data_IF_697111182770
#
_entry.id   IF_697111182770
#
_cell.length_a   1.000
_cell.length_b   1.000
_cell.length_c   1.000
_cell.angle_alpha   90.00
_cell.angle_beta   90.00
_cell.angle_gamma   90.00
#
_symmetry.space_group_name_H-M   'P 1'
#
loop_
_entity.id
_entity.type
_entity.pdbx_description
1 polymer ?
#
# COMPACT_ATOMS: atom_id res chain seq x y z
N UNK A 1 14.99 10.75 -17.93
CA UNK A 1 15.76 9.48 -17.74
C UNK A 1 14.78 9.41 -15.97
N UNK A 2 13.98 8.35 -16.47
CA UNK A 2 13.28 7.90 -15.24
C UNK A 2 13.83 7.43 -14.05
N UNK A 3 14.36 7.66 -13.02
CA UNK A 3 14.62 7.22 -11.86
C UNK A 3 13.17 6.45 -11.20
N UNK A 4 13.26 5.41 -11.42
CA UNK A 4 12.31 4.17 -10.90
C UNK A 4 12.79 3.92 -9.30
N UNK A 5 11.72 4.63 -8.38
CA UNK A 5 12.23 4.34 -7.29
C UNK A 5 11.44 3.23 -6.58
N UNK A 6 12.79 2.18 -7.43
CA UNK A 6 12.11 0.80 -6.76
C UNK A 6 13.29 1.10 -5.74
N UNK A 7 12.50 1.29 -4.45
CA UNK A 7 13.91 0.67 -2.90
C UNK A 7 13.58 -0.51 -2.94
N UNK A 8 14.08 -1.57 -4.19
CA UNK A 8 14.34 -3.09 -4.10
C UNK A 8 15.94 -3.14 -4.13
N UNK A 9 16.46 -2.39 -2.73
CA UNK A 9 17.98 -1.84 -2.59
C UNK A 9 18.20 -3.42 -1.84
N UNK A 10 19.02 -4.28 -2.61
CA UNK A 10 19.50 -5.16 -2.21
C UNK A 10 18.83 -6.65 -2.74
N UNK A 11 17.74 -6.97 -2.90
CA UNK A 11 17.48 -8.47 -3.07
C UNK A 11 15.93 -7.91 -4.18
N UNK A 12 16.67 -8.86 -5.07
CA UNK A 12 14.91 -8.62 -6.03
C UNK A 12 14.54 -9.41 -6.09
N UNK A 13 13.13 -9.43 -5.70
CA UNK A 13 11.94 -10.74 -5.77
C UNK A 13 13.03 -12.23 -6.69
N UNK A 14 12.77 -13.37 -6.16
CA UNK A 14 13.95 -14.47 -7.18
C UNK A 14 12.98 -15.20 -7.95
N UNK A 15 12.11 -14.29 -8.92
CA UNK A 15 11.13 -14.71 -9.93
C UNK A 15 12.06 -14.94 -10.76
N UNK A 16 13.12 -14.10 -11.43
CA UNK A 16 14.39 -14.13 -11.77
C UNK A 16 14.81 -15.10 -12.87
N UNK A 17 14.67 -16.36 -12.33
CA UNK A 17 15.00 -17.24 -13.13
C UNK A 17 14.27 -17.88 -14.62
N UNK A 18 13.07 -17.61 -14.79
CA UNK A 18 11.80 -18.26 -15.61
C UNK A 18 11.80 -16.58 -16.42
N UNK A 19 11.75 -15.49 -16.25
CA UNK A 19 10.96 -14.43 -16.87
C UNK A 19 12.29 -13.58 -17.56
N UNK A 20 12.00 -13.81 -18.48
CA UNK A 20 12.42 -12.16 -19.50
C UNK A 20 11.60 -11.45 -19.22
N UNK A 21 12.11 -10.07 -19.04
CA UNK A 21 11.44 -8.46 -19.20
C UNK A 21 9.80 -8.66 -18.80
N UNK A 22 9.50 -8.96 -17.73
CA UNK A 22 8.19 -9.05 -17.42
C UNK A 22 7.80 -7.85 -16.44
N UNK A 23 8.88 -6.56 -16.06
CA UNK A 23 8.49 -5.29 -15.86
C UNK A 23 8.07 -4.20 -17.12
N UNK A 24 8.67 -5.18 -18.18
CA UNK A 24 7.94 -4.24 -19.44
C UNK A 24 7.14 -4.80 -20.10
N UNK A 25 6.30 -5.80 -19.79
CA UNK A 25 4.55 -6.66 -20.20
C UNK A 25 3.90 -5.64 -19.55
N UNK A 26 3.59 -5.36 -18.34
CA UNK A 26 2.62 -5.08 -17.96
C UNK A 26 2.45 -2.97 -18.50
N UNK A 27 1.78 -2.85 -19.42
CA UNK A 27 1.21 -1.53 -19.73
C UNK A 27 -0.15 -2.19 -20.27
N UNK A 28 -1.54 -2.07 -19.68
CA UNK A 28 -2.86 -2.02 -19.90
C UNK A 28 -2.83 -0.59 -20.18
N UNK A 29 -3.89 -0.10 -21.46
CA UNK A 29 -4.10 0.99 -22.17
C UNK A 29 -4.97 1.85 -21.17
N UNK A 30 -4.70 3.25 -21.01
CA UNK A 30 -5.08 3.97 -19.19
C UNK A 30 -6.64 4.46 -19.66
N UNK A 31 -7.74 4.49 -18.95
CA UNK A 31 -8.59 4.79 -19.08
C UNK A 31 -9.44 3.61 -20.19
N UNK A 32 -9.04 2.39 -20.69
CA UNK A 32 -9.95 1.21 -20.91
C UNK A 32 -9.92 0.27 -20.30
N UNK A 33 -11.13 -0.73 -20.74
CA UNK A 33 -11.29 -2.08 -19.48
C UNK A 33 -10.26 -2.89 -19.78
N UNK A 34 -9.63 -3.38 -19.21
CA UNK A 34 -9.21 -4.55 -19.16
C UNK A 34 -9.92 -5.67 -18.72
N UNK A 35 -10.40 -6.72 -18.81
CA UNK A 35 -11.08 -7.98 -18.54
C UNK A 35 -10.48 -8.86 -17.76
N UNK A 36 -10.07 -9.02 -16.41
CA UNK A 36 -9.61 -10.30 -15.81
C UNK A 36 -10.40 -11.17 -15.32
N UNK A 37 -11.73 -11.85 -16.11
CA UNK A 37 -12.20 -12.54 -15.91
C UNK A 37 -13.44 -12.64 -14.87
N UNK A 38 -13.97 -13.74 -14.13
CA UNK A 38 -14.67 -13.70 -13.21
C UNK A 38 -15.54 -12.63 -12.41
N UNK A 39 -16.19 -11.77 -13.03
CA UNK A 39 -16.70 -10.51 -13.21
C UNK A 39 -15.79 -9.21 -12.66
N UNK A 40 -14.49 -9.64 -12.66
CA UNK A 40 -13.60 -8.36 -12.06
C UNK A 40 -12.88 -7.86 -13.46
N UNK A 41 -13.04 -6.59 -13.44
CA UNK A 41 -12.26 -5.45 -14.68
C UNK A 41 -11.53 -4.55 -14.09
N UNK A 42 -10.68 -4.26 -15.00
CA UNK A 42 -9.43 -3.00 -14.10
C UNK A 42 -9.80 -2.01 -15.20
N UNK A 43 -9.47 -0.65 -14.62
CA UNK A 43 -9.33 0.31 -15.61
C UNK A 43 -8.52 1.07 -15.05
N UNK A 44 -7.16 1.41 -16.02
CA UNK A 44 -5.65 2.12 -15.07
C UNK A 44 -6.12 3.60 -15.39
N UNK A 45 -5.62 4.32 -13.98
CA UNK A 45 -5.80 5.81 -14.12
C UNK A 45 -4.72 6.45 -14.77
N UNK A 46 -5.05 7.72 -15.31
CA UNK A 46 -4.18 8.50 -15.88
C UNK A 46 -2.93 8.78 -15.07
N UNK A 47 -1.96 8.77 -14.00
CA UNK A 47 -1.60 8.96 -13.07
C UNK A 47 -0.15 8.20 -12.93
N UNK A 48 0.57 7.84 -13.97
CA UNK A 48 2.20 7.09 -13.61
C UNK A 48 3.10 8.16 -13.08
N UNK A 49 3.52 7.12 -11.81
CA UNK A 49 5.11 7.77 -11.13
C UNK A 49 5.60 6.49 -10.88
N UNK A 50 6.60 7.10 -10.11
CA UNK A 50 7.71 6.60 -8.92
C UNK A 50 6.88 5.32 -8.64
N UNK A 51 5.56 6.26 -7.72
CA UNK A 51 5.13 5.87 -6.45
C UNK A 51 3.84 5.02 -7.11
N UNK A 52 3.26 4.90 -8.19
CA UNK A 52 2.00 4.56 -8.82
C UNK A 52 2.45 3.22 -10.14
N UNK A 53 3.73 3.64 -10.59
CA UNK A 53 4.12 3.00 -11.57
C UNK A 53 3.30 3.21 -12.80
N UNK A 54 2.41 2.35 -13.31
CA UNK A 54 1.66 2.83 -14.70
C UNK A 54 0.82 3.70 -14.26
N UNK A 55 0.28 3.33 -13.21
CA UNK A 55 -0.96 4.28 -12.75
C UNK A 55 -1.66 3.61 -11.27
N UNK A 56 -2.40 3.92 -10.96
CA UNK A 56 -3.52 3.69 -10.13
C UNK A 56 -4.67 2.29 -11.12
N UNK A 57 -4.48 1.41 -10.47
CA UNK A 57 -5.43 0.30 -10.92
C UNK A 57 -7.20 0.50 -10.23
N UNK A 58 -8.15 0.35 -10.91
CA UNK A 58 -9.68 0.86 -10.39
C UNK A 58 -10.33 -0.41 -10.75
N UNK A 59 -10.62 -1.11 -10.24
CA UNK A 59 -11.73 -1.97 -10.22
C UNK A 59 -13.14 -2.24 -10.27
N UNK A 60 -13.50 -2.78 -11.13
CA UNK A 60 -15.17 -3.23 -11.31
C UNK A 60 -15.41 -4.49 -11.22
N UNK A 61 -15.73 -4.85 -9.98
CA UNK A 61 -16.43 -5.70 -9.56
C UNK A 61 -17.86 -6.46 -10.21
N UNK A 62 -18.49 -7.35 -10.47
CA UNK A 62 -20.00 -8.02 -9.83
C UNK A 62 -20.81 -7.74 -11.37
N UNK A 63 -21.80 -7.97 -12.23
CA UNK A 63 -22.16 -8.13 -13.36
C UNK A 63 -23.80 -7.29 -13.46
N UNK A 64 -23.93 -7.17 -12.70
CA UNK A 64 -25.17 -6.04 -12.48
C UNK A 64 -25.34 -5.20 -11.53
N UNK A 65 -25.26 -5.59 -9.97
CA UNK A 65 -24.70 -4.36 -9.30
C UNK A 65 -23.36 -4.08 -8.88
N UNK A 66 -22.42 -3.22 -9.39
CA UNK A 66 -21.01 -3.00 -9.38
C UNK A 66 -20.01 -2.68 -8.19
N UNK A 67 -19.34 -3.13 -7.63
CA UNK A 67 -18.23 -2.31 -7.03
C UNK A 67 -17.22 -1.89 -8.07
N UNK A 68 -16.89 -0.49 -7.39
CA UNK A 68 -15.69 0.20 -7.95
C UNK A 68 -14.75 0.10 -6.43
N UNK A 69 -13.50 -0.23 -7.09
CA UNK A 69 -12.60 -0.62 -5.50
C UNK A 69 -11.80 0.59 -6.09
N UNK A 70 -11.28 1.46 -5.47
CA UNK A 70 -10.26 2.41 -5.73
C UNK A 70 -10.53 3.19 -7.05
N UNK A 71 -11.28 4.26 -6.90
CA UNK A 71 -11.74 5.06 -7.68
C UNK A 71 -10.23 6.30 -8.19
N UNK A 72 -9.55 6.37 -7.77
CA UNK A 72 -8.29 6.91 -8.21
C UNK A 72 -8.23 8.62 -7.81
N UNK A 73 -7.30 9.04 -8.64
CA UNK A 73 -7.19 10.09 -8.19
C UNK A 73 -8.08 11.18 -9.04
N UNK A 74 -8.64 12.23 -8.70
CA UNK A 74 -9.65 12.86 -9.16
C UNK A 74 -9.05 13.54 -10.73
N UNK A 75 -9.46 12.80 -11.41
CA UNK A 75 -9.36 12.75 -13.02
C UNK A 75 -10.45 12.95 -13.56
N UNK A 76 -11.39 13.76 -13.88
CA UNK A 76 -12.59 13.67 -14.97
C UNK A 76 -12.71 13.11 -16.49
N UNK A 77 -11.49 12.28 -16.34
CA UNK A 77 -10.90 11.99 -17.98
C UNK A 77 -11.47 10.20 -17.68
N UNK A 78 -10.37 9.47 -16.35
CA UNK A 78 -10.54 8.70 -15.65
C UNK A 78 -12.10 8.48 -14.86
N UNK A 79 -13.04 9.58 -14.41
CA UNK A 79 -14.59 9.32 -14.27
C UNK A 79 -15.30 8.74 -15.31
N UNK A 80 -14.86 9.41 -16.60
CA UNK A 80 -15.87 9.33 -17.46
C UNK A 80 -15.51 7.69 -17.91
N UNK A 81 -14.64 7.43 -18.19
CA UNK A 81 -13.75 5.76 -18.20
C UNK A 81 -14.62 4.76 -17.53
N UNK A 82 -14.83 5.15 -16.06
CA UNK A 82 -15.66 4.39 -15.02
C UNK A 82 -16.53 4.26 -15.70
N UNK A 83 -17.44 5.22 -15.60
CA UNK A 83 -19.07 5.08 -15.84
C UNK A 83 -19.61 4.84 -17.08
N UNK A 84 -18.37 4.86 -18.37
CA UNK A 84 -19.13 4.43 -19.46
C UNK A 84 -18.65 2.92 -19.32
N UNK A 85 -17.57 2.01 -18.88
CA UNK A 85 -17.54 0.91 -18.12
C UNK A 85 -18.94 0.28 -17.58
N UNK A 86 -19.42 0.99 -16.56
CA UNK A 86 -20.69 0.12 -16.25
C UNK A 86 -22.21 1.00 -17.59
N UNK A 87 -22.20 1.76 -18.38
CA UNK A 87 -23.37 2.18 -19.31
C UNK A 87 -23.95 0.69 -19.85
N UNK A 88 -23.07 -0.83 -20.10
CA UNK A 88 -23.79 -1.54 -20.66
C UNK A 88 -24.83 -2.13 -19.76
N UNK A 89 -25.88 -1.39 -18.65
CA UNK A 89 -27.03 -2.21 -18.15
C UNK A 89 -26.25 -2.59 -17.07
N UNK A 90 -24.93 -1.58 -16.35
CA UNK A 90 -24.51 -2.31 -15.07
C UNK A 90 -25.12 -0.99 -14.12
N UNK A 91 -25.26 -1.18 -12.88
CA UNK A 91 -24.97 -0.20 -12.21
C UNK A 91 -23.94 -0.05 -11.16
N UNK A 92 -23.37 0.96 -11.03
CA UNK A 92 -22.53 1.04 -9.44
C UNK A 92 -23.31 1.42 -8.35
N UNK A 93 -22.99 0.54 -7.58
CA UNK A 93 -24.04 0.72 -6.43
C UNK A 93 -22.95 0.48 -4.61
N UNK A 94 -21.93 0.81 -5.48
CA UNK A 94 -20.69 0.44 -4.14
C UNK A 94 -19.78 1.50 -4.38
N UNK A 95 -18.61 2.04 -3.76
CA UNK A 95 -17.67 2.68 -3.91
C UNK A 95 -16.72 2.17 -2.87
N UNK A 96 -15.87 1.86 -2.94
CA UNK A 96 -14.36 0.79 -2.05
C UNK A 96 -13.68 1.76 -1.73
N UNK A 97 -12.91 2.15 -0.83
CA UNK A 97 -11.43 2.34 -0.62
C UNK A 97 -10.36 1.74 0.48
N UNK A 98 -9.81 1.49 -0.30
CA UNK A 98 -8.47 0.80 0.50
C UNK A 98 -7.83 1.50 1.49
N UNK A 99 -7.35 2.71 1.32
CA UNK A 99 -6.90 3.70 1.95
C UNK A 99 -7.15 5.01 1.56
N UNK A 100 -6.63 6.29 1.99
CA UNK A 100 -7.02 7.71 2.12
C UNK A 100 -5.51 7.96 1.53
N UNK A 101 -4.97 7.59 0.60
CA UNK A 101 -3.73 8.36 -0.31
C UNK A 101 -4.66 8.80 -1.63
N UNK A 102 -4.07 9.91 -2.11
CA UNK A 102 -4.43 10.54 -3.11
C UNK A 102 -4.67 10.24 -4.51
N UNK A 103 -3.98 9.19 -4.84
CA UNK A 103 -3.96 8.01 -5.93
C UNK A 103 -5.00 6.86 -5.60
N UNK A 104 -5.94 7.15 -4.71
CA UNK A 104 -6.94 6.00 -4.80
C UNK A 104 -7.95 6.55 -3.67
N UNK A 105 -8.40 7.51 -3.42
CA UNK A 105 -9.61 8.27 -2.55
C UNK A 105 -10.05 9.09 -3.60
N UNK A 106 -9.62 10.01 -3.84
CA UNK A 106 -10.39 11.55 -4.26
C UNK A 106 -11.37 11.28 -5.52
N UNK A 107 -10.96 10.53 -6.11
CA UNK A 107 -12.44 10.65 -7.04
C UNK A 107 -13.06 10.04 -6.47
N UNK A 108 -13.38 9.20 -5.41
CA UNK A 108 -15.07 9.09 -4.79
C UNK A 108 -16.19 9.72 -4.86
N UNK A 109 -15.66 11.09 -4.25
CA UNK A 109 -16.58 11.56 -4.00
C UNK A 109 -17.27 12.32 -5.09
N UNK A 110 -16.49 12.48 -6.89
CA UNK A 110 -17.34 12.72 -7.76
C UNK A 110 -18.33 11.50 -8.30
N UNK A 111 -17.18 10.34 -8.23
CA UNK A 111 -18.19 8.99 -8.44
C UNK A 111 -19.07 8.85 -7.78
N UNK A 112 -19.48 8.89 -6.53
CA UNK A 112 -20.81 8.89 -5.57
C UNK A 112 -21.87 9.97 -5.89
N UNK A 113 -21.49 11.16 -6.07
CA UNK A 113 -22.21 12.73 -6.78
C UNK A 113 -22.63 11.55 -8.41
N UNK A 114 -22.15 11.29 -9.36
CA UNK A 114 -22.75 10.93 -10.38
C UNK A 114 -23.50 10.07 -10.26
N UNK A 115 -23.44 8.93 -9.64
CA UNK A 115 -24.47 7.45 -9.41
C UNK A 115 -25.03 7.55 -7.83
N UNK A 116 -24.62 7.97 -7.22
CA UNK A 116 -25.56 7.91 -5.87
C UNK A 116 -25.24 6.81 -5.09
N UNK A 117 -24.27 6.28 -5.10
CA UNK A 117 -23.55 4.87 -4.59
C UNK A 117 -22.59 5.73 -3.04
N UNK A 118 -22.96 4.86 -1.63
CA UNK A 118 -22.24 5.15 -0.93
C UNK A 118 -20.94 4.56 -1.06
N UNK A 119 -19.95 5.24 -0.10
CA UNK A 119 -18.24 5.10 -0.42
C UNK A 119 -18.32 4.51 1.24
N UNK A 120 -17.93 3.03 0.98
CA UNK A 120 -16.93 2.39 2.23
C UNK A 120 -15.91 2.38 2.28
N UNK A 121 -14.95 2.30 3.57
CA UNK A 121 -13.66 2.55 4.06
C UNK A 121 -13.67 2.29 5.39
N UNK A 122 -12.33 1.82 6.02
CA UNK A 122 -12.05 1.45 7.12
C UNK A 122 -12.52 2.73 7.91
N UNK A 123 -11.90 4.09 7.46
CA UNK A 123 -12.09 5.61 8.59
C UNK A 123 -11.87 6.84 7.73
N UNK A 124 -11.10 7.58 8.17
CA UNK A 124 -10.36 8.39 7.69
C UNK A 124 -9.04 8.40 7.76
N UNK A 125 -7.92 9.17 7.39
CA UNK A 125 -6.68 8.74 7.08
C UNK A 125 -5.67 8.46 8.66
N UNK A 126 -6.25 8.57 9.45
CA UNK A 126 -5.11 8.53 10.86
C UNK A 126 -5.94 7.30 11.66
N UNK A 127 -7.08 7.07 10.88
CA UNK A 127 -7.97 6.03 11.38
C UNK A 127 -7.16 4.43 11.72
N UNK A 128 -6.85 4.30 13.19
CA UNK A 128 -6.20 2.71 12.81
C UNK A 128 -4.86 2.69 13.22
N UNK A 129 -4.60 4.28 13.59
CA UNK A 129 -3.42 4.75 13.81
C UNK A 129 -2.64 3.95 15.07
N UNK A 130 -1.28 3.43 15.08
CA UNK A 130 -1.12 2.39 16.21
C UNK A 130 -0.41 3.43 17.54
N UNK A 131 -0.79 3.31 18.48
CA UNK A 131 -0.61 4.29 19.61
C UNK A 131 0.87 4.75 19.97
N UNK A 132 1.70 4.06 19.31
CA UNK A 132 3.19 4.07 19.60
C UNK A 132 3.57 5.18 18.60
N UNK A 133 2.61 5.03 16.95
CA UNK A 133 3.08 5.86 15.69
C UNK A 133 2.32 7.72 16.80
N UNK A 134 1.46 7.24 17.09
CA UNK A 134 0.27 8.00 17.40
C UNK A 134 1.93 9.55 18.57
N UNK A 135 2.16 8.30 19.54
CA UNK A 135 3.09 9.35 20.62
C UNK A 135 3.95 9.67 19.96
N UNK A 136 4.83 9.43 18.61
CA UNK A 136 5.60 9.85 18.35
C UNK A 136 5.36 11.52 17.16
N UNK A 137 3.95 11.19 16.78
CA UNK A 137 3.39 12.22 16.36
C UNK A 137 2.75 13.40 17.37
N UNK A 138 2.20 13.11 18.79
CA UNK A 138 2.34 13.94 19.76
C UNK A 138 3.58 14.71 20.56
N UNK A 139 4.95 13.87 19.85
CA UNK A 139 6.02 14.62 20.48
C UNK A 139 6.31 15.30 19.27
N UNK A 140 6.21 15.52 17.99
CA UNK A 140 6.28 16.63 17.14
C UNK A 140 7.27 15.98 16.31
N UNK A 141 7.30 14.96 16.09
CA UNK A 141 7.71 14.48 14.75
C UNK A 141 6.90 14.94 13.79
N UNK A 142 6.93 15.07 12.58
CA UNK A 142 6.38 15.81 10.96
C UNK A 142 7.04 15.45 10.14
N UNK A 143 8.05 13.66 9.98
CA UNK A 143 7.51 12.75 9.13
C UNK A 143 6.39 12.52 8.23
N UNK A 144 6.32 11.89 7.02
CA UNK A 144 5.52 11.20 6.51
C UNK A 144 4.56 12.83 5.83
N UNK A 145 3.08 12.07 5.49
CA UNK A 145 1.95 13.24 5.08
C UNK A 145 2.28 13.47 3.65
N UNK A 146 2.85 12.51 2.94
CA UNK A 146 2.93 12.22 1.64
C UNK A 146 1.91 11.68 0.78
N UNK A 147 1.57 12.36 -0.02
CA UNK A 147 -0.27 11.72 -0.69
C UNK A 147 -1.23 11.50 0.21
N UNK A 148 -1.42 12.09 1.17
CA UNK A 148 -2.54 11.91 2.21
C UNK A 148 -3.59 12.46 1.44
N UNK A 149 -4.74 12.30 1.68
CA UNK A 149 -5.77 12.82 1.72
C UNK A 149 -6.71 12.52 2.84
N UNK A 150 -6.47 14.24 3.47
CA UNK A 150 -7.16 14.07 4.92
C UNK A 150 -8.45 14.53 5.23
N UNK A 151 -9.11 14.98 3.84
CA UNK A 151 -10.56 15.19 3.72
C UNK A 151 -10.82 14.40 3.78
N UNK A 152 -10.64 13.36 3.19
CA UNK A 152 -11.21 11.87 2.70
C UNK A 152 -12.12 11.30 3.93
N UNK A 153 -13.44 10.80 3.93
CA UNK A 153 -14.87 10.18 4.49
C UNK A 153 -15.28 9.58 4.25
N UNK A 154 -15.99 8.04 4.77
CA UNK A 154 -16.41 7.66 4.17
C UNK A 154 -17.74 7.62 4.27
N UNK A 155 -18.79 7.18 4.07
CA UNK A 155 -20.12 7.16 4.01
C UNK A 155 -20.39 5.98 5.18
N UNK A 156 -19.59 4.83 4.82
CA UNK A 156 -19.77 4.05 5.46
C UNK A 156 -18.79 3.17 6.08
N UNK A 157 -18.52 3.52 7.76
CA UNK A 157 -17.33 2.99 7.98
C UNK A 157 -17.29 1.24 8.28
N UNK A 158 -16.23 0.65 7.66
CA UNK A 158 -15.97 -1.07 7.55
C UNK A 158 -14.78 -1.38 9.07
N UNK A 159 -15.23 -2.66 9.66
CA UNK A 159 -14.48 -2.96 10.39
C UNK A 159 -13.55 -4.34 9.53
N UNK A 160 -13.00 -4.70 10.53
CA UNK A 160 -11.82 -6.39 9.75
C UNK A 160 -13.14 -7.39 10.07
N UNK A 161 -13.35 -7.85 8.98
CA UNK A 161 -14.28 -8.90 8.95
C UNK A 161 -15.45 -8.86 7.98
N UNK A 162 -16.10 -7.45 7.73
CA UNK A 162 -17.07 -6.73 7.73
C UNK A 162 -17.34 -7.31 6.06
N UNK A 163 -18.90 -7.50 5.73
CA UNK A 163 -19.23 -8.17 4.02
C UNK A 163 -19.49 -6.96 3.65
N UNK A 164 -19.56 -6.34 2.90
CA UNK A 164 -20.29 -5.85 1.42
C UNK A 164 -20.91 -6.56 0.44
N UNK A 165 -22.00 -6.22 0.40
CA UNK A 165 -22.78 -7.18 -0.63
C UNK A 165 -23.41 -6.96 -1.84
N UNK A 166 -23.40 -7.24 -2.96
CA UNK A 166 -23.83 -6.48 -4.25
C UNK A 166 -24.69 -7.83 -4.47
N UNK A 167 -25.48 -7.78 -5.92
CA UNK A 167 -26.30 -8.79 -6.14
C UNK A 167 -26.06 -10.00 -6.31
N UNK A 168 -24.81 -10.21 -6.88
CA UNK A 168 -24.08 -11.53 -7.41
C UNK A 168 -22.79 -11.61 -7.00
N UNK A 169 -21.73 -10.56 -5.55
CA UNK A 169 -21.05 -10.42 -5.35
C UNK A 169 -20.67 -10.21 -3.94
N UNK A 170 -20.09 -10.75 -3.09
CA UNK A 170 -19.61 -9.90 -1.59
C UNK A 170 -17.94 -10.15 -1.52
N UNK A 171 -17.62 -8.63 -0.96
CA UNK A 171 -16.56 -8.54 -0.77
C UNK A 171 -16.22 -8.73 0.90
N UNK A 172 -15.32 -9.15 1.62
CA UNK A 172 -15.19 -9.39 3.06
C UNK A 172 -14.12 -7.98 3.10
N UNK A 173 -14.37 -7.63 4.05
CA UNK A 173 -12.65 -6.62 4.55
C UNK A 173 -11.86 -6.88 5.49
N UNK A 174 -10.74 -6.90 4.91
CA UNK A 174 -9.33 -7.21 6.11
C UNK A 174 -8.41 -6.51 6.34
N UNK A 175 -8.42 -5.81 7.30
CA UNK A 175 -7.63 -4.44 7.93
C UNK A 175 -6.06 -4.98 8.05
N UNK A 176 -5.68 -4.46 7.27
CA UNK A 176 -4.42 -4.44 6.98
C UNK A 176 -3.69 -3.58 7.22
N UNK A 177 -3.33 -3.02 8.00
CA UNK A 177 -2.58 -1.45 8.28
C UNK A 177 -1.02 -1.87 8.46
N UNK A 178 -0.72 -0.78 8.04
CA UNK A 178 0.84 -0.33 7.89
C UNK A 178 1.78 -0.18 6.97
N UNK A 179 0.96 -0.47 5.59
CA UNK A 179 1.19 0.93 4.33
C UNK A 179 0.83 1.93 4.81
N UNK A 180 -0.45 2.48 5.29
CA UNK A 180 -1.17 3.25 5.89
C UNK A 180 -1.86 2.79 7.40
N UNK A 181 -2.19 3.39 7.73
CA UNK A 181 -2.87 3.17 9.54
C UNK A 181 -4.39 2.90 8.99
N UNK A 182 -5.17 3.50 8.16
CA UNK A 182 -6.47 3.14 7.93
C UNK A 182 -6.68 1.93 6.74
N UNK A 183 -5.24 1.12 6.09
CA UNK A 183 -5.13 0.42 4.95
C UNK A 183 -6.36 -0.75 4.86
N UNK A 184 -7.17 -1.18 4.27
CA UNK A 184 -7.77 -2.68 4.00
C UNK A 184 -7.97 -3.26 2.36
N UNK A 185 -7.76 -4.71 2.99
CA UNK A 185 -7.86 -5.11 1.77
C UNK A 185 -9.14 -5.69 1.66
N UNK A 186 -9.84 -6.21 0.48
CA UNK A 186 -10.88 -6.39 -0.03
C UNK A 186 -11.28 -8.08 -0.23
N UNK A 187 -11.38 -8.74 0.22
CA UNK A 187 -11.64 -10.33 -0.18
C UNK A 187 -12.72 -10.91 -0.92
N UNK A 188 -12.74 -11.30 -2.68
CA UNK A 188 -13.50 -11.96 -3.22
C UNK A 188 -13.35 -13.35 -3.79
N UNK A 189 -13.93 -14.24 -2.47
CA UNK A 189 -13.57 -15.75 -2.72
C UNK A 189 -12.00 -15.90 -1.89
N UNK A 190 -11.36 -16.25 -2.54
CA UNK A 190 -9.88 -16.90 -2.55
C UNK A 190 -9.33 -15.82 -3.67
N UNK A 191 -9.38 -14.80 -3.67
CA UNK A 191 -8.60 -13.30 -4.57
C UNK A 191 -8.87 -12.15 -3.60
N UNK A 192 -8.09 -11.73 -3.72
CA UNK A 192 -7.80 -10.40 -3.07
C UNK A 192 -7.38 -8.85 -3.77
N UNK A 193 -8.42 -8.21 -3.88
CA UNK A 193 -7.81 -6.48 -3.87
C UNK A 193 -7.10 -6.21 -3.09
N UNK A 194 -5.14 -5.86 -2.81
CA UNK A 194 -4.82 -5.38 -2.05
C UNK A 194 -4.49 -4.51 -1.76
N UNK A 195 -4.98 -3.68 -2.32
CA UNK A 195 -4.18 -2.06 -2.26
C UNK A 195 -2.76 -2.04 -2.86
N UNK A 196 -2.27 -1.32 -2.03
CA UNK A 196 -0.75 -1.25 -1.63
C UNK A 196 -0.41 -1.65 -0.48
N UNK A 197 -1.12 -2.58 -0.29
CA UNK A 197 -0.15 -3.66 0.67
C UNK A 197 0.84 -4.43 0.32
N UNK A 198 0.17 -5.53 -0.84
CA UNK A 198 1.12 -6.85 -1.43
C UNK A 198 1.02 -5.77 -3.20
N UNK A 199 2.31 -5.70 -3.87
CA UNK A 199 2.43 -5.48 -5.39
C UNK A 199 3.12 -6.43 -5.67
N UNK A 200 2.99 -6.95 -7.35
CA UNK A 200 3.88 -7.77 -7.75
C UNK A 200 5.18 -7.11 -8.30
N UNK A 201 5.68 -5.44 -8.15
CA UNK A 201 6.47 -4.68 -9.08
C UNK A 201 8.04 -3.91 -8.17
N UNK A 202 7.40 -3.81 -6.80
CA UNK A 202 7.66 -3.39 -5.18
C UNK A 202 7.40 -3.85 -4.34
N UNK A 203 8.07 -3.27 -3.21
CA UNK A 203 8.01 -3.31 -1.90
C UNK A 203 6.60 -2.10 -1.69
N UNK A 204 6.07 -2.02 -0.55
CA UNK A 204 4.89 -1.62 -0.23
C UNK A 204 6.34 -0.23 0.85
N UNK A 205 5.69 1.27 0.53
CA UNK A 205 6.52 2.06 1.22
C UNK A 205 5.72 2.45 2.80
N UNK A 206 6.23 2.28 3.59
CA UNK A 206 6.17 2.27 4.76
C UNK A 206 6.86 2.94 5.79
N UNK A 207 5.68 4.20 5.86
CA UNK A 207 6.49 5.69 5.95
C UNK A 207 5.79 5.85 7.78
N UNK A 208 6.71 5.99 8.52
CA UNK A 208 6.18 6.71 9.79
C UNK A 208 5.92 8.96 9.85
N UNK A 209 4.70 8.65 10.50
CA UNK A 209 4.01 7.78 11.37
C UNK A 209 2.57 7.44 10.74
N UNK A 210 2.49 7.58 9.52
CA UNK A 210 1.36 7.04 8.47
C UNK A 210 1.18 5.41 8.52
N UNK A 211 2.63 4.83 8.17
CA UNK A 211 2.87 3.52 8.19
C UNK A 211 3.44 3.29 9.63
N UNK A 212 3.25 2.09 9.32
CA UNK A 212 3.95 1.09 10.48
C UNK A 212 4.53 -0.32 10.49
N UNK A 213 5.91 -0.43 10.40
CA UNK A 213 6.46 -1.64 10.25
C UNK A 213 5.91 -2.77 10.88
N UNK A 214 5.51 -2.30 12.13
CA UNK A 214 5.00 -3.37 12.99
C UNK A 214 3.83 -4.14 12.51
N UNK A 215 3.20 -3.39 12.13
CA UNK A 215 1.93 -3.82 11.51
C UNK A 215 1.94 -4.28 10.53
N UNK A 216 2.35 -3.58 9.32
CA UNK A 216 2.48 -4.19 8.28
C UNK A 216 3.29 -5.43 8.07
N UNK A 217 4.35 -6.10 8.88
CA UNK A 217 4.70 -7.35 9.00
C UNK A 217 3.83 -7.97 9.61
N UNK A 218 2.38 -7.63 10.61
CA UNK A 218 1.31 -8.64 11.46
C UNK A 218 0.09 -8.73 10.14
N UNK A 219 0.20 -7.87 9.52
CA UNK A 219 -0.76 -7.73 8.07
C UNK A 219 -0.25 -8.92 7.44
N UNK A 220 0.78 -8.90 6.98
CA UNK A 220 1.53 -9.81 6.07
C UNK A 220 0.96 -11.11 6.93
N UNK A 221 1.56 -11.43 7.82
CA UNK A 221 1.53 -12.82 8.34
C UNK A 221 0.17 -12.82 8.71
N UNK A 222 -0.91 -12.61 8.63
CA UNK A 222 -2.27 -12.31 8.71
C UNK A 222 -2.85 -13.08 7.21
N UNK A 223 -2.49 -12.35 6.02
CA UNK A 223 -2.80 -12.79 4.75
C UNK A 223 -2.11 -14.00 4.69
N UNK A 224 -1.21 -14.54 4.79
CA UNK A 224 -0.44 -16.03 4.54
C UNK A 224 -1.11 -17.23 5.15
N UNK A 225 -2.31 -16.73 6.10
CA UNK A 225 -2.80 -17.88 7.13
C UNK A 225 -4.19 -18.04 6.03
N UNK A 226 -4.44 -17.49 4.73
CA UNK A 226 -5.58 -17.79 3.85
C UNK A 226 -4.97 -18.42 2.84
N UNK A 227 -5.62 -19.07 1.65
CA UNK A 227 -4.96 -19.28 0.58
C UNK A 227 -5.63 -19.10 -1.04
N UNK A 228 -5.06 -18.18 -1.44
CA UNK A 228 -5.26 -16.61 -2.10
C UNK A 228 -4.91 -17.39 -3.49
N UNK A 229 -5.59 -17.29 -4.38
CA UNK A 229 -5.67 -17.95 -6.18
C UNK A 229 -4.79 -16.76 -6.79
N UNK A 230 -5.15 -15.05 -6.49
CA UNK A 230 -5.03 -14.16 -6.79
C UNK A 230 -4.89 -12.62 -6.03
N UNK A 231 -3.88 -11.78 -6.08
CA UNK A 231 -3.73 -10.82 -5.65
C UNK A 231 -3.84 -9.57 -6.49
N UNK A 232 -4.89 -8.62 -6.74
CA UNK A 232 -5.50 -7.72 -7.55
C UNK A 232 -4.76 -6.44 -6.72
N UNK A 233 -3.69 -5.73 -6.91
CA UNK A 233 -2.57 -4.50 -6.28
C UNK A 233 -3.05 -3.17 -6.58
N UNK A 234 -3.56 -2.01 -6.02
CA UNK A 234 -3.61 -0.64 -6.38
C UNK A 234 -2.73 -0.36 -7.75
N UNK A 235 -1.42 -0.97 -7.53
CA UNK A 235 -0.14 -0.72 -9.09
C UNK A 235 0.68 -2.00 -9.35
N UNK A 236 0.42 -1.95 -10.56
CA UNK A 236 0.87 -2.86 -11.30
C UNK A 236 0.07 -4.46 -11.97
N UNK A 237 1.01 -5.35 -12.24
CA UNK A 237 0.18 -6.29 -12.59
C UNK A 237 -0.29 -7.46 -11.12
N UNK A 238 -1.65 -8.23 -11.74
CA UNK A 238 -1.86 -9.41 -10.83
C UNK A 238 -0.74 -10.06 -9.93
N UNK A 239 -0.72 -10.14 -8.73
CA UNK A 239 0.53 -11.75 -8.43
C UNK A 239 -0.26 -13.21 -8.44
N UNK A 240 0.03 -13.63 -8.79
CA UNK A 240 -0.21 -15.06 -9.37
C UNK A 240 0.27 -15.96 -8.39
N UNK A 241 1.29 -15.88 -7.62
CA UNK A 241 1.65 -16.90 -6.37
C UNK A 241 1.88 -15.34 -5.19
N UNK A 242 0.54 -15.44 -4.50
CA UNK A 242 0.29 -14.43 -3.48
C UNK A 242 1.23 -14.97 -1.93
N UNK A 243 1.28 -16.02 -1.64
CA UNK A 243 1.65 -16.11 -0.59
C UNK A 243 3.39 -16.37 -0.73
N UNK A 244 4.16 -16.75 -1.39
CA UNK A 244 5.44 -16.68 -2.28
C UNK A 244 5.81 -15.31 -2.15
N UNK A 245 5.02 -14.16 -2.64
CA UNK A 245 5.19 -13.20 -2.49
C UNK A 245 5.13 -12.42 -1.03
N UNK A 246 3.75 -12.39 -0.69
CA UNK A 246 3.97 -11.92 0.92
C UNK A 246 4.52 -12.39 1.93
N UNK A 247 5.69 -14.08 1.82
CA UNK A 247 6.58 -14.09 2.74
C UNK A 247 7.75 -13.73 2.08
N UNK A 248 8.38 -13.19 0.64
CA UNK A 248 9.03 -12.98 0.57
C UNK A 248 9.36 -11.53 1.19
N UNK A 249 8.16 -10.81 0.98
CA UNK A 249 8.35 -9.57 1.93
C UNK A 249 8.49 -9.41 3.21
N UNK A 250 8.02 -10.33 3.75
CA UNK A 250 8.57 -10.43 5.15
C UNK A 250 9.94 -10.56 5.45
N UNK A 251 10.46 -11.85 4.48
CA UNK A 251 12.05 -11.65 4.64
C UNK A 251 12.51 -11.12 4.04
N UNK A 252 12.23 -10.12 3.55
CA UNK A 252 13.10 -9.16 2.95
C UNK A 252 13.17 -8.08 3.81
N UNK A 253 12.11 -7.57 4.80
CA UNK A 253 12.05 -6.91 5.95
C UNK A 253 12.91 -7.03 6.95
N UNK A 254 12.91 -8.68 7.31
CA UNK A 254 13.79 -9.62 7.95
C UNK A 254 15.48 -9.14 8.31
N UNK A 255 15.81 -9.10 6.70
CA UNK A 255 17.05 -9.21 6.54
C UNK A 255 17.57 -7.66 6.57
N UNK A 256 16.60 -6.60 6.18
CA UNK A 256 16.94 -5.72 6.49
C UNK A 256 17.18 -4.86 7.62
N UNK A 257 16.24 -5.58 8.67
CA UNK A 257 16.75 -5.91 9.84
C UNK A 257 17.82 -6.43 10.46
N UNK A 258 18.19 -7.56 10.06
CA UNK A 258 19.71 -7.66 10.06
C UNK A 258 20.65 -6.52 9.95
N UNK A 259 20.46 -6.09 8.69
CA UNK A 259 21.55 -5.37 8.36
C UNK A 259 21.98 -3.95 9.29
N UNK A 260 20.67 -3.09 9.84
CA UNK A 260 20.31 -2.35 10.47
C UNK A 260 21.15 -2.40 12.46
N UNK A 261 20.70 -3.97 12.47
CA UNK A 261 21.18 -4.23 14.32
C UNK A 261 22.50 -4.69 14.01
N UNK A 262 23.03 -5.16 12.66
CA UNK A 262 24.13 -5.00 12.42
C UNK A 262 25.41 -3.65 12.58
N UNK A 263 25.16 -2.91 11.94
CA UNK A 263 25.29 -1.20 12.10
C UNK A 263 25.31 -0.31 13.42
N UNK A 264 24.04 -0.75 14.32
CA UNK A 264 23.94 -0.35 15.28
C UNK A 264 24.96 -1.63 16.68
N UNK A 265 25.24 -2.71 16.52
CA UNK A 265 26.44 -3.39 17.19
C UNK A 265 27.55 -2.84 16.92
N UNK A 266 27.55 -2.18 16.01
CA UNK A 266 29.27 -0.68 16.06
C UNK A 266 29.24 0.58 17.04
N UNK A 267 28.07 0.70 17.43
CA UNK A 267 27.70 1.65 18.42
C UNK A 267 26.35 2.39 17.96
N UNK A 268 25.95 3.69 19.08
CA UNK A 268 24.66 4.66 18.81
C UNK A 268 24.67 5.44 17.39
N UNK A 269 23.75 5.06 16.56
CA UNK A 269 23.79 5.79 15.00
C UNK A 269 22.32 5.98 14.69
N UNK A 270 22.46 7.19 13.39
CA UNK A 270 21.32 8.19 13.06
C UNK A 270 20.76 6.89 11.86
N UNK A 271 19.28 7.00 11.67
CA UNK A 271 18.47 6.66 10.52
C UNK A 271 19.33 6.80 9.34
N UNK A 272 19.79 7.94 8.65
CA UNK A 272 20.46 8.57 7.47
C UNK A 272 22.12 7.42 7.53
N UNK A 273 22.89 7.84 8.58
CA UNK A 273 24.15 7.26 8.46
C UNK A 273 24.24 5.75 8.45
N UNK A 274 23.04 4.51 8.86
CA UNK A 274 22.82 3.52 8.98
C UNK A 274 22.21 3.16 7.24
N UNK A 275 21.64 4.17 6.68
CA UNK A 275 21.32 4.41 5.50
C UNK A 275 22.25 4.45 4.67
N UNK A 276 23.16 5.22 5.03
CA UNK A 276 24.28 5.40 4.00
C UNK A 276 25.44 4.32 3.98
N UNK A 277 25.44 3.30 5.42
CA UNK A 277 26.81 2.30 5.57
C UNK A 277 25.70 1.71 4.88
N UNK A 278 24.41 0.68 4.73
CA UNK A 278 23.68 -0.28 4.65
C UNK A 278 23.28 -0.17 3.02
N UNK A 279 23.40 0.84 2.12
CA UNK A 279 23.16 0.79 0.69
C UNK A 279 24.50 1.51 0.38
N UNK A 280 25.57 1.15 -0.50
CA UNK A 280 26.39 1.32 -0.45
C UNK A 280 26.22 1.77 -2.12
N UNK A 281 25.55 1.14 -2.68
CA UNK A 281 24.94 1.74 -3.98
C UNK A 281 24.07 2.48 -4.78
N UNK A 282 23.76 3.36 -3.67
CA UNK A 282 22.51 3.82 -4.24
C UNK A 282 22.51 5.77 -4.74
N UNK A 283 21.81 5.32 -5.93
CA UNK A 283 21.65 6.86 -6.07
C UNK A 283 21.60 7.94 -5.19
N UNK A 284 22.21 8.90 -5.13
CA UNK A 284 22.08 10.07 -4.06
C UNK A 284 20.28 10.72 -3.44
N UNK A 285 19.93 10.80 -5.17
CA UNK A 285 18.48 10.88 -5.13
C UNK A 285 17.99 9.99 -3.89
N UNK A 286 18.37 8.67 -3.91
CA UNK A 286 16.97 7.66 -3.14
C UNK A 286 17.46 7.56 -1.47
N UNK A 287 18.26 8.35 -1.14
CA UNK A 287 19.01 8.35 -0.11
C UNK A 287 17.92 8.77 1.03
N UNK A 288 17.36 9.94 0.67
CA UNK A 288 15.81 10.70 2.05
C UNK A 288 14.72 9.32 1.94
N UNK A 289 14.89 8.11 0.89
CA UNK A 289 13.42 7.08 0.65
C UNK A 289 14.36 6.10 1.72
N UNK A 290 15.34 5.84 1.04
CA UNK A 290 16.44 4.60 1.89
C UNK A 290 16.35 5.43 3.79
N UNK A 291 16.31 6.55 3.39
CA UNK A 291 16.66 6.76 5.31
C UNK A 291 15.57 6.58 6.41
N UNK A 292 14.19 7.11 4.92
CA UNK A 292 12.67 6.68 5.53
C UNK A 292 12.77 5.43 5.94
N UNK A 293 12.54 4.29 5.43
CA UNK A 293 12.93 3.12 5.28
C UNK A 293 13.72 2.77 6.65
N UNK A 294 14.84 2.75 7.11
CA UNK A 294 15.46 2.72 8.28
C UNK A 294 14.94 3.18 9.56
N UNK A 295 14.30 4.26 9.10
CA UNK A 295 13.67 5.01 10.22
C UNK A 295 12.73 4.15 10.23
N UNK A 296 11.86 3.30 9.72
CA UNK A 296 10.64 2.61 10.22
C UNK A 296 11.47 1.30 10.74
N UNK A 297 12.20 0.79 10.46
CA UNK A 297 12.92 -0.45 10.97
C UNK A 297 13.74 0.29 12.26
N UNK A 298 13.91 1.30 12.42
CA UNK A 298 14.29 1.76 14.03
C UNK A 298 13.09 1.70 15.23
N UNK A 299 12.39 2.60 14.66
CA UNK A 299 10.94 2.82 15.45
C UNK A 299 10.01 1.06 15.97
N UNK A 300 9.77 0.54 14.76
CA UNK A 300 9.55 -1.20 15.16
C UNK A 300 10.73 -1.68 16.13
N UNK A 301 11.88 -1.71 16.03
CA UNK A 301 12.62 -2.29 17.19
C UNK A 301 12.60 -1.52 18.40
N UNK A 302 12.30 -0.07 18.64
CA UNK A 302 11.90 0.83 19.50
C UNK A 302 10.40 0.22 20.56
N UNK A 303 9.37 0.06 19.76
CA UNK A 303 8.21 -0.25 20.03
C UNK A 303 8.02 -2.16 20.58
N UNK A 304 9.42 -2.72 19.72
CA UNK A 304 9.32 -3.74 20.18
C UNK A 304 10.48 -3.93 21.67
N UNK A 305 11.05 -2.86 22.06
CA UNK A 305 11.77 -2.80 23.10
C UNK A 305 13.44 -3.25 22.95
N UNK A 306 13.88 -3.06 21.87
CA UNK A 306 14.92 -3.67 21.40
C UNK A 306 16.03 -2.51 21.59
N UNK A 307 15.80 -1.74 21.44
CA UNK A 307 16.67 -0.34 21.13
C UNK A 307 15.97 1.18 22.34
N UNK A 308 17.10 1.77 22.42
CA UNK A 308 16.06 3.05 22.47
C UNK A 308 16.60 4.54 21.49
N UNK A 309 16.01 5.28 21.60
CA UNK A 309 16.69 6.58 21.42
C UNK A 309 16.53 7.42 22.37
N UNK A 310 17.29 9.06 21.82
CA UNK A 310 17.17 10.20 22.71
C UNK A 310 16.32 10.87 22.16
N UNK A 311 15.08 11.68 23.31
CA UNK A 311 14.10 12.39 22.77
C UNK A 311 15.01 13.86 22.77
N UNK A 312 14.11 15.27 21.76
CA UNK A 312 12.86 14.57 20.78
C UNK A 312 13.34 13.84 19.49
N UNK A 313 12.54 13.12 19.31
CA UNK A 313 12.66 12.07 17.88
C UNK A 313 12.52 13.49 16.56
N UNK A 314 13.83 13.62 15.98
CA UNK A 314 13.91 13.87 14.80
C UNK A 314 14.63 13.31 13.77
N UNK A 315 15.36 13.77 12.63
CA UNK A 315 15.69 13.29 11.46
C UNK A 315 17.26 12.96 11.85
N UNK A 316 17.47 13.31 13.03
CA UNK A 316 19.30 13.61 13.33
C UNK A 316 19.07 12.46 14.79
N UNK A 317 17.77 12.03 14.95
CA UNK A 317 18.09 10.96 16.28
C UNK A 317 18.86 10.06 16.40
N UNK A 318 19.60 9.56 17.39
CA UNK A 318 20.92 8.52 17.73
C UNK A 318 19.80 7.23 18.18
N UNK A 319 20.37 6.33 17.80
CA UNK A 319 19.33 5.01 18.76
C UNK A 319 20.31 4.31 18.83
N UNK A 320 20.33 3.62 19.88
CA UNK A 320 20.71 3.07 20.86
C UNK A 320 20.75 1.76 20.92
N UNK A 321 21.34 0.43 20.87
CA UNK A 321 21.31 -1.18 21.27
C UNK A 321 20.54 -1.37 22.82
N UNK A 322 20.00 -2.09 23.37
CA UNK A 322 19.64 -1.70 24.84
C UNK A 322 20.47 -3.18 24.82
N UNK A 323 21.51 -2.82 26.00
CA UNK A 323 22.18 -3.84 26.60
C UNK A 323 21.52 -5.07 26.88
#
# INVERSE_FOLDING_TARGET
MYLLIQLNIGYPYPSKSKRGNKLTQFNPEIGQIDDLGHAIRRILAPNPSPMTFRGTNTYLVGTQSVAVIDPGPADPTHLNAILQATDMGRTITHICVTHAHLDHSPLAADLKKATGAPIYAFGRAKDGQSLFMKSIEDAGYTGGGEGIDFDFAPDVRLRDGDMIEGADWSLRTIHTPGHMSNHVCFALGDRLFSGDHVMDWATSMVSPPDGDLGDFIASCKKLITERWSTFYPGHGERVTDPNTRTQWLIDHRSERDREIRAALGQGPNTARAIATSVYTDLDPALLPAATRNVFAHLLDMCGKGLITFDNPLTADTIFTPKE
#
